data_IF_444163024699
#
_entry.id   IF_444163024699
#
_cell.length_a   1.000
_cell.length_b   1.000
_cell.length_c   1.000
_cell.angle_alpha   90.00
_cell.angle_beta   90.00
_cell.angle_gamma   90.00
#
_symmetry.space_group_name_H-M   'P 1'
#
loop_
_entity.id
_entity.type
_entity.pdbx_description
1 polymer ?
#
# COMPACT_ATOMS: atom_id res chain seq x y z
N UNK A 1 8.57 -5.68 5.07
CA UNK A 1 10.05 -5.27 5.28
C UNK A 1 10.53 -4.71 4.05
N UNK A 2 10.56 -4.93 3.04
CA UNK A 2 11.08 -4.29 1.86
C UNK A 2 10.60 -3.41 1.51
N UNK A 3 8.70 -2.62 1.32
CA UNK A 3 8.35 -1.66 0.94
C UNK A 3 8.42 -0.66 2.18
N UNK A 4 8.97 -1.14 3.27
CA UNK A 4 8.74 0.36 4.43
C UNK A 4 10.42 0.62 3.61
N UNK A 5 11.21 -0.23 3.73
CA UNK A 5 12.40 0.52 3.41
C UNK A 5 12.75 1.35 1.94
N UNK A 6 11.88 1.25 1.05
CA UNK A 6 11.61 2.02 -0.51
C UNK A 6 10.91 3.54 0.06
N UNK A 7 10.35 3.68 1.47
CA UNK A 7 9.40 5.09 1.76
C UNK A 7 10.66 5.58 2.14
N UNK A 8 11.93 5.14 2.90
CA UNK A 8 13.29 6.11 3.07
C UNK A 8 14.32 6.72 1.82
N UNK A 9 13.58 5.97 0.71
CA UNK A 9 14.12 6.77 -0.19
C UNK A 9 13.62 7.91 -0.61
N UNK A 10 14.41 9.06 -0.40
CA UNK A 10 13.75 10.73 -1.04
C UNK A 10 13.27 11.03 -2.56
N UNK A 11 12.33 11.51 -2.79
CA UNK A 11 11.80 12.22 -4.05
C UNK A 11 10.70 11.09 -4.01
N UNK A 12 9.76 10.48 -3.37
CA UNK A 12 8.77 9.66 -3.46
C UNK A 12 8.86 8.25 -4.63
N UNK A 13 10.22 7.74 -4.63
CA UNK A 13 10.55 6.60 -5.42
C UNK A 13 9.81 5.31 -4.95
N UNK A 14 9.90 5.23 -3.79
CA UNK A 14 9.25 3.95 -2.96
C UNK A 14 8.29 3.67 -2.72
N UNK A 15 7.41 4.78 -2.45
CA UNK A 15 5.71 4.69 -2.76
C UNK A 15 5.86 4.39 -4.22
N UNK A 16 5.95 5.52 -5.13
CA UNK A 16 5.21 5.22 -6.67
C UNK A 16 5.75 3.62 -6.60
N UNK A 17 7.01 3.13 -7.02
CA UNK A 17 7.11 1.66 -7.14
C UNK A 17 5.97 0.41 -6.50
N UNK A 18 5.96 0.88 -5.31
CA UNK A 18 4.90 0.26 -4.69
C UNK A 18 3.46 -0.09 -5.41
N UNK A 19 3.05 1.71 -5.40
CA UNK A 19 1.79 1.15 -5.86
C UNK A 19 1.64 1.07 -7.14
N UNK A 20 2.61 0.69 -8.39
CA UNK A 20 3.03 0.51 -9.54
C UNK A 20 2.77 -0.88 -9.82
N UNK A 21 3.53 -1.39 -8.59
CA UNK A 21 3.63 -3.01 -8.47
C UNK A 21 2.32 -3.67 -8.08
N UNK A 22 1.64 -3.05 -7.76
CA UNK A 22 0.48 -3.24 -7.23
C UNK A 22 -0.58 -3.13 -8.13
N UNK A 23 -1.10 -1.82 -8.60
CA UNK A 23 -0.94 -2.05 -10.15
C UNK A 23 -1.03 -3.13 -10.97
N UNK A 24 0.47 -3.27 -11.48
CA UNK A 24 0.87 -4.13 -12.07
C UNK A 24 0.51 -6.01 -11.85
N UNK A 25 0.39 -6.17 -10.58
CA UNK A 25 0.04 -7.47 -9.99
C UNK A 25 -1.50 -7.57 -10.56
N UNK A 26 -2.24 -7.04 -10.42
CA UNK A 26 -3.83 -6.26 -10.53
C UNK A 26 -3.75 -7.22 -12.28
N UNK A 27 -3.29 -6.30 -12.66
CA UNK A 27 -3.69 -6.28 -14.43
C UNK A 27 -2.73 -7.66 -14.47
N UNK A 28 -2.08 -7.81 -13.89
CA UNK A 28 -2.08 -9.47 -14.62
C UNK A 28 -2.31 -10.32 -14.55
N UNK A 29 -3.08 -10.52 -12.98
CA UNK A 29 -4.35 -11.15 -12.89
C UNK A 29 -5.12 -11.26 -13.53
N UNK A 30 -5.88 -10.06 -14.04
CA UNK A 30 -7.13 -10.03 -14.43
C UNK A 30 -6.65 -10.28 -16.26
N UNK A 31 -5.40 -9.96 -16.78
CA UNK A 31 -5.13 -10.53 -18.09
C UNK A 31 -5.06 -12.10 -18.14
N UNK A 32 -4.50 -12.97 -17.06
CA UNK A 32 -4.55 -14.38 -16.74
C UNK A 32 -5.78 -15.25 -16.62
N UNK A 33 -6.90 -14.00 -16.47
CA UNK A 33 -8.45 -14.87 -15.57
C UNK A 33 -8.70 -14.65 -17.11
N UNK A 34 -8.62 -13.57 -18.02
CA UNK A 34 -9.33 -12.99 -19.36
C UNK A 34 -8.57 -14.54 -20.17
N UNK A 35 -7.08 -14.84 -20.57
CA UNK A 35 -6.33 -15.72 -21.13
C UNK A 35 -6.88 -17.28 -20.75
N UNK A 36 -7.41 -17.34 -19.56
CA UNK A 36 -8.09 -18.60 -19.25
C UNK A 36 -9.52 -18.57 -19.97
N UNK A 37 -10.24 -17.88 -20.27
CA UNK A 37 -11.39 -18.20 -21.01
C UNK A 37 -12.43 -17.63 -19.90
N UNK A 38 -12.44 -17.15 -18.66
CA UNK A 38 -12.79 -16.53 -17.74
C UNK A 38 -13.89 -15.52 -17.79
N UNK A 39 -14.71 -15.22 -17.60
CA UNK A 39 -15.10 -13.38 -17.73
C UNK A 39 -14.63 -12.60 -16.98
N UNK A 40 -14.51 -11.83 -17.00
CA UNK A 40 -14.23 -10.10 -16.12
C UNK A 40 -15.23 -10.25 -15.04
N UNK A 41 -16.63 -10.66 -15.04
CA UNK A 41 -16.75 -10.62 -13.83
C UNK A 41 -17.11 -11.84 -12.98
N UNK A 42 -16.06 -12.85 -13.06
CA UNK A 42 -15.86 -13.94 -12.13
C UNK A 42 -14.08 -12.92 -11.73
N UNK A 43 -13.45 -12.33 -12.10
CA UNK A 43 -12.28 -11.59 -11.54
C UNK A 43 -13.38 -10.98 -10.29
N UNK A 44 -14.12 -9.93 -10.62
CA UNK A 44 -14.36 -8.87 -10.04
C UNK A 44 -14.59 -9.26 -8.51
N UNK A 45 -15.70 -10.52 -9.02
CA UNK A 45 -16.64 -11.41 -7.81
C UNK A 45 -15.31 -11.95 -6.90
N UNK A 46 -14.15 -12.76 -7.11
CA UNK A 46 -13.07 -13.07 -6.51
C UNK A 46 -12.43 -12.05 -5.96
N UNK A 47 -12.07 -10.64 -7.02
CA UNK A 47 -11.10 -10.05 -6.30
C UNK A 47 -11.65 -8.63 -5.34
N UNK A 48 -12.97 -8.42 -5.54
CA UNK A 48 -13.42 -6.93 -5.12
C UNK A 48 -13.43 -7.59 -3.25
N UNK A 49 -14.24 -8.56 -3.22
CA UNK A 49 -14.70 -8.61 -1.54
C UNK A 49 -13.04 -8.32 -0.31
N UNK A 50 -12.27 -8.82 -0.89
CA UNK A 50 -10.56 -8.37 0.08
C UNK A 50 -9.99 -7.20 -0.78
N UNK A 51 -10.58 -6.95 -2.16
CA UNK A 51 -9.37 -5.94 -2.41
C UNK A 51 -9.72 -4.31 -2.33
N UNK A 52 -10.80 -4.35 -2.36
CA UNK A 52 -11.38 -3.16 -1.81
C UNK A 52 -10.83 -2.77 -0.49
N UNK A 53 -10.51 -3.65 0.22
CA UNK A 53 -10.06 -3.55 1.62
C UNK A 53 -8.37 -3.23 1.74
N UNK A 54 -7.82 -4.02 0.72
CA UNK A 54 -6.37 -4.09 0.59
C UNK A 54 -5.87 -2.61 -0.39
N UNK A 55 -6.96 -2.32 -1.08
CA UNK A 55 -7.01 -0.97 -2.02
C UNK A 55 -6.57 0.28 -0.78
N UNK A 56 -7.71 0.46 0.14
CA UNK A 56 -7.32 1.20 1.38
C UNK A 56 -6.62 1.03 1.98
N UNK A 57 -5.94 0.07 2.20
CA UNK A 57 -4.39 0.10 3.35
C UNK A 57 -3.90 1.08 1.94
N UNK A 58 -3.30 0.22 0.97
CA UNK A 58 -2.31 0.78 0.18
C UNK A 58 -2.50 2.52 0.18
N UNK A 59 -3.41 2.87 -0.55
CA UNK A 59 -3.94 4.21 -0.36
C UNK A 59 -3.32 5.35 0.66
N UNK A 60 -3.25 4.18 2.09
CA UNK A 60 -3.22 4.99 3.37
C UNK A 60 -1.61 4.91 3.42
N UNK A 61 -1.02 3.56 3.41
CA UNK A 61 0.17 3.39 3.56
C UNK A 61 0.98 4.57 2.46
N UNK A 62 0.52 4.90 0.97
CA UNK A 62 0.97 5.07 0.29
C UNK A 62 1.15 7.05 0.35
N UNK A 63 0.10 7.29 0.90
CA UNK A 63 -0.03 8.93 1.36
C UNK A 63 1.10 8.43 2.37
N UNK A 64 1.40 8.12 3.88
CA UNK A 64 2.15 7.73 4.85
C UNK A 64 3.43 7.70 3.90
N UNK A 65 3.76 7.05 3.13
CA UNK A 65 5.28 6.69 2.24
C UNK A 65 5.58 8.58 1.61
N UNK A 66 4.55 8.99 0.98
CA UNK A 66 4.66 10.43 0.43
C UNK A 66 5.23 11.22 1.48
N UNK A 67 4.36 11.22 2.78
CA UNK A 67 4.78 12.46 4.02
C UNK A 67 6.37 11.97 4.61
N UNK A 68 6.17 10.41 4.95
CA UNK A 68 7.67 10.48 5.36
C UNK A 68 8.59 10.74 4.42
N UNK A 69 8.87 10.27 3.17
CA UNK A 69 9.96 10.96 2.18
C UNK A 69 10.05 12.72 1.48
N UNK A 70 8.57 13.06 1.97
CA UNK A 70 8.35 15.00 2.01
C UNK A 70 9.73 14.95 3.46
N UNK A 71 9.67 14.49 4.60
CA UNK A 71 10.38 14.75 5.77
C UNK A 71 11.70 14.40 5.37
N UNK A 72 12.23 13.51 4.76
CA UNK A 72 13.14 13.40 4.80
C UNK A 72 14.13 14.09 3.49
N UNK A 73 13.23 14.37 2.28
CA UNK A 73 13.62 15.81 1.74
C UNK A 73 14.05 16.88 2.42
N UNK A 74 12.80 17.61 3.23
CA UNK A 74 13.52 18.56 3.97
C UNK A 74 14.44 18.11 5.05
N UNK A 75 15.41 17.55 5.36
CA UNK A 75 16.26 17.34 6.21
C UNK A 75 17.54 16.84 5.48
N UNK A 76 17.13 16.38 4.53
CA UNK A 76 18.66 16.49 2.82
C UNK A 76 19.00 17.65 2.65
N UNK A 77 17.97 18.77 2.53
CA UNK A 77 17.96 20.20 1.92
C UNK A 77 17.81 21.09 3.30
N UNK A 78 19.19 21.73 3.83
CA UNK A 78 19.00 22.61 4.64
C UNK A 78 18.51 24.49 4.46
N UNK A 79 18.02 24.71 3.49
CA UNK A 79 17.46 25.63 2.90
C UNK A 79 15.62 25.86 3.83
N UNK A 80 15.59 24.34 4.14
CA UNK A 80 13.76 24.46 4.32
C UNK A 80 14.00 23.77 6.29
N UNK A 81 15.33 24.14 7.11
CA UNK A 81 15.68 23.27 8.10
C UNK A 81 14.57 23.89 9.47
N UNK A 82 13.86 24.64 9.60
CA UNK A 82 13.21 25.46 10.60
C UNK A 82 11.86 25.06 10.50
N UNK A 83 11.44 24.53 9.75
CA UNK A 83 9.71 23.54 10.09
C UNK A 83 9.74 22.24 9.71
N UNK A 84 11.13 21.12 10.46
CA UNK A 84 11.44 19.96 10.94
C UNK A 84 10.63 19.23 11.95
N UNK A 85 9.52 18.54 11.48
CA UNK A 85 9.37 17.90 13.05
C UNK A 85 10.09 16.73 13.39
N UNK A 86 9.99 16.73 14.78
CA UNK A 86 10.94 16.08 15.61
C UNK A 86 11.38 14.34 14.51
N UNK A 87 12.03 13.77 14.10
CA UNK A 87 12.20 12.84 13.66
C UNK A 87 11.64 11.45 14.25
N UNK A 88 11.91 11.49 16.07
CA UNK A 88 11.55 10.51 16.40
C UNK A 88 9.70 10.37 16.64
N UNK A 89 9.03 11.45 16.64
CA UNK A 89 7.54 11.53 16.89
C UNK A 89 7.18 11.03 15.16
N UNK A 90 7.69 11.70 13.89
CA UNK A 90 7.63 11.11 12.32
C UNK A 90 7.83 9.85 12.13
N UNK A 91 8.34 8.67 13.23
CA UNK A 91 8.71 7.69 12.71
C UNK A 91 7.88 6.92 14.30
N UNK A 92 7.48 7.35 15.08
CA UNK A 92 6.76 7.19 16.18
C UNK A 92 5.02 6.50 15.61
N UNK A 93 5.00 8.08 14.83
CA UNK A 93 3.81 8.08 14.18
C UNK A 93 3.65 7.04 12.86
N UNK A 94 4.57 6.97 12.25
CA UNK A 94 4.05 5.99 11.01
C UNK A 94 4.52 4.45 11.68
N UNK A 95 4.89 4.65 12.67
CA UNK A 95 4.99 3.03 12.94
C UNK A 95 3.27 2.90 13.65
N UNK A 96 3.01 3.51 14.54
CA UNK A 96 1.59 3.29 15.03
C UNK A 96 0.32 3.26 13.76
N UNK A 97 0.53 4.54 12.91
CA UNK A 97 -0.42 4.18 11.84
C UNK A 97 -0.26 2.96 11.47
N UNK A 98 1.23 2.32 10.74
CA UNK A 98 1.06 1.34 10.07
C UNK A 98 0.65 -0.12 11.14
N UNK A 99 0.78 0.06 12.37
CA UNK A 99 0.50 -1.37 13.25
C UNK A 99 -0.82 -0.84 13.30
N UNK A 100 -2.02 0.22 13.49
CA UNK A 100 -3.31 0.52 14.18
C UNK A 100 -4.07 0.60 12.81
N UNK A 101 -3.87 0.51 11.59
CA UNK A 101 -4.37 0.81 10.36
C UNK A 101 -3.94 -0.46 9.01
N UNK A 102 -3.14 -0.12 9.04
CA UNK A 102 -2.48 -0.81 7.66
C UNK A 102 -2.48 -2.18 8.59
N UNK A 103 -1.92 -2.70 9.34
CA UNK A 103 -1.89 -3.99 9.77
C UNK A 103 -3.35 -4.44 9.86
N UNK A 104 -4.01 -4.26 10.89
CA UNK A 104 -5.73 -4.76 10.81
C UNK A 104 -6.37 -4.60 9.50
N UNK A 105 -5.97 -3.93 8.66
CA UNK A 105 -7.02 -3.53 7.20
C UNK A 105 -5.83 -4.69 6.44
N UNK A 106 -4.90 -5.26 6.39
CA UNK A 106 -4.48 -5.84 5.60
C UNK A 106 -4.86 -7.40 5.95
N UNK A 107 -5.08 -7.29 7.61
CA UNK A 107 -5.17 -9.16 8.21
C UNK A 107 -6.78 -9.09 7.54
N UNK A 108 -7.75 -8.27 7.76
CA UNK A 108 -9.33 -8.18 7.37
C UNK A 108 -9.03 -8.78 5.71
N UNK A 109 -8.52 -7.95 4.91
CA UNK A 109 -7.75 -8.34 3.70
C UNK A 109 -8.00 -9.56 3.56
N UNK A 110 -7.32 -10.11 3.90
CA UNK A 110 -6.32 -11.85 4.03
C UNK A 110 -7.72 -12.81 4.75
N UNK A 111 -8.59 -12.22 5.46
CA UNK A 111 -9.42 -12.96 6.42
C UNK A 111 -10.66 -13.13 5.03
N UNK A 112 -11.08 -12.24 4.47
CA UNK A 112 -11.70 -11.95 3.58
C UNK A 112 -11.02 -13.09 2.29
N UNK A 113 -10.39 -13.08 2.08
CA UNK A 113 -9.80 -13.94 1.03
C UNK A 113 -9.93 -15.43 1.52
N UNK A 114 -9.38 -15.85 2.99
CA UNK A 114 -9.08 -17.26 3.36
C UNK A 114 -10.42 -17.50 3.29
N UNK A 115 -11.57 -16.63 3.90
CA UNK A 115 -13.30 -17.20 4.27
C UNK A 115 -14.17 -16.91 3.55
N UNK A 116 -13.99 -15.90 2.90
CA UNK A 116 -15.72 -15.69 2.25
C UNK A 116 -15.34 -15.61 0.31
N UNK A 117 -13.93 -15.48 -0.19
CA UNK A 117 -13.73 -15.77 -1.41
C UNK A 117 -13.83 -17.18 -2.11
N UNK A 118 -13.29 -17.74 -1.06
CA UNK A 118 -13.64 -19.39 -1.74
C UNK A 118 -14.95 -20.05 -1.64
N UNK A 119 -16.19 -18.66 -1.33
CA UNK A 119 -17.33 -19.09 -1.16
C UNK A 119 -17.82 -19.13 -2.77
N UNK A 120 -17.14 -17.90 -3.41
CA UNK A 120 -17.73 -17.86 -4.39
C UNK A 120 -16.83 -18.65 -6.03
N UNK A 121 -16.12 -19.40 -5.56
CA UNK A 121 -15.18 -20.38 -6.86
C UNK A 121 -16.05 -21.45 -6.85
#
# INVERSE_FOLDING_TARGET
MIFTALGMIPFFVGTVVFVSSVAVLLGATLALTVSKGLEIATFIKLTAPHGVIELIAVFYGASLGVFLSKQITKKLFPKHRESTVPWGFVLKKFSASYALFILPLLALAALIESFVTPLFV
#
